data_IF_469966223498
#
_entry.id   IF_469966223498
#
_cell.length_a   1.000
_cell.length_b   1.000
_cell.length_c   1.000
_cell.angle_alpha   90.00
_cell.angle_beta   90.00
_cell.angle_gamma   90.00
#
_symmetry.space_group_name_H-M   'P 1'
#
loop_
_entity.id
_entity.type
_entity.pdbx_description
1 polymer ?
#
# COMPACT_ATOMS: atom_id res chain seq x y z
N UNK A 1 3.25 25.11 64.84
CA UNK A 1 3.50 25.64 63.45
C UNK A 1 3.98 24.26 62.36
N UNK A 2 2.79 23.89 62.05
CA UNK A 2 3.29 22.72 61.06
C UNK A 2 3.34 23.21 59.62
N UNK A 3 3.96 22.89 58.93
CA UNK A 3 4.12 23.26 57.65
C UNK A 3 3.47 22.07 56.69
N UNK A 4 2.77 22.09 56.38
CA UNK A 4 1.99 21.04 55.33
C UNK A 4 2.87 21.36 53.99
N UNK A 5 3.85 20.70 53.49
CA UNK A 5 4.34 20.56 52.35
C UNK A 5 3.23 19.79 51.07
N UNK A 6 2.73 21.06 50.57
CA UNK A 6 1.43 20.69 49.56
C UNK A 6 2.17 19.91 48.48
N UNK A 7 2.76 18.75 48.55
CA UNK A 7 3.14 17.94 47.26
C UNK A 7 2.30 18.14 45.86
N UNK A 8 2.64 18.77 45.13
CA UNK A 8 2.48 19.39 43.59
C UNK A 8 1.71 18.21 43.00
N UNK A 9 0.54 17.89 42.42
CA UNK A 9 -0.16 17.16 41.97
C UNK A 9 0.64 16.97 40.27
N UNK A 10 1.39 15.45 40.35
CA UNK A 10 1.01 15.20 38.79
C UNK A 10 0.48 15.57 37.91
N UNK A 11 0.90 16.98 37.22
CA UNK A 11 -0.36 17.29 36.21
C UNK A 11 -0.38 16.43 35.19
N UNK A 12 -1.75 15.81 34.87
CA UNK A 12 -2.30 14.40 33.99
C UNK A 12 -1.77 14.64 32.51
N UNK A 13 -1.42 13.55 32.33
CA UNK A 13 -0.42 13.50 30.93
C UNK A 13 -1.52 14.19 30.10
N UNK A 14 -2.56 14.60 29.56
CA UNK A 14 -3.36 15.07 28.98
C UNK A 14 -3.52 16.54 28.84
N UNK A 15 -3.14 17.04 30.14
CA UNK A 15 -2.14 18.30 30.14
C UNK A 15 -1.22 18.95 29.54
N UNK A 16 -0.65 18.17 28.80
CA UNK A 16 0.51 18.47 28.22
C UNK A 16 0.49 19.19 27.24
N UNK A 17 0.78 20.62 27.13
CA UNK A 17 0.63 21.53 25.92
C UNK A 17 0.70 20.79 24.46
N UNK A 18 0.66 20.24 23.81
CA UNK A 18 0.62 19.84 22.54
C UNK A 18 1.02 20.08 21.03
N UNK A 19 0.86 21.72 21.37
CA UNK A 19 1.17 22.64 20.50
C UNK A 19 2.60 22.43 19.88
N UNK A 20 3.80 22.45 20.82
CA UNK A 20 5.02 22.24 20.50
C UNK A 20 5.05 21.01 19.09
N UNK A 21 4.80 20.01 20.08
CA UNK A 21 4.58 18.47 18.63
C UNK A 21 3.90 18.65 17.25
N UNK A 22 3.04 19.11 17.69
CA UNK A 22 1.72 19.07 16.44
C UNK A 22 3.02 20.28 15.29
N UNK A 23 3.71 21.27 15.92
CA UNK A 23 4.49 22.65 15.39
C UNK A 23 5.74 21.70 14.69
N UNK A 24 6.20 20.57 15.55
CA UNK A 24 6.95 19.88 15.01
C UNK A 24 6.63 18.80 13.66
N UNK A 25 6.18 18.41 14.06
CA UNK A 25 4.98 17.35 13.36
C UNK A 25 4.54 18.21 11.26
N UNK A 26 4.20 19.38 11.79
CA UNK A 26 3.96 20.17 10.44
C UNK A 26 5.18 20.50 9.76
N UNK A 27 6.22 20.86 10.99
CA UNK A 27 7.66 21.09 10.24
C UNK A 27 7.79 19.58 8.93
N UNK A 28 8.09 18.47 10.09
CA UNK A 28 8.00 16.99 9.11
C UNK A 28 7.24 16.81 8.11
N UNK A 29 6.06 16.98 7.75
CA UNK A 29 5.17 17.26 6.89
C UNK A 29 5.73 17.92 5.68
N UNK A 30 5.97 19.43 5.72
CA UNK A 30 6.01 20.22 5.11
C UNK A 30 7.79 20.12 4.50
N UNK A 31 9.07 19.26 5.33
CA UNK A 31 9.89 19.06 4.78
C UNK A 31 9.76 17.83 3.87
N UNK A 32 9.32 16.54 4.47
CA UNK A 32 8.33 15.61 3.42
C UNK A 32 7.94 16.04 2.04
N UNK A 33 6.67 17.61 1.87
CA UNK A 33 6.28 17.66 0.93
C UNK A 33 7.30 18.51 -0.06
N UNK A 34 8.35 18.93 0.53
CA UNK A 34 9.46 19.75 -0.41
C UNK A 34 10.24 18.88 -1.21
N UNK A 35 10.60 17.70 -0.46
CA UNK A 35 11.27 16.53 -1.10
C UNK A 35 10.37 16.08 -2.59
N UNK A 36 8.85 15.82 -1.87
CA UNK A 36 7.86 15.12 -3.00
C UNK A 36 7.97 16.67 -4.06
N UNK A 37 7.48 17.45 -3.90
CA UNK A 37 7.63 18.45 -5.27
C UNK A 37 8.69 18.88 -5.76
N UNK A 38 9.96 18.17 -4.79
CA UNK A 38 11.29 18.39 -6.01
C UNK A 38 11.25 17.24 -7.31
N UNK A 39 10.76 16.59 -7.00
CA UNK A 39 10.65 14.96 -7.41
C UNK A 39 10.04 15.62 -8.97
N UNK A 40 10.52 14.88 -10.13
CA UNK A 40 10.13 14.65 -11.78
C UNK A 40 8.77 15.08 -11.78
N UNK A 41 8.01 14.19 -11.22
CA UNK A 41 6.33 13.94 -11.90
C UNK A 41 5.48 15.31 -11.32
N UNK A 42 5.79 16.47 -10.49
CA UNK A 42 5.00 17.57 -10.69
C UNK A 42 5.25 18.76 -11.85
N UNK A 43 6.26 18.46 -13.18
CA UNK A 43 7.04 19.11 -13.64
C UNK A 43 7.17 20.59 -13.33
N UNK A 44 7.19 20.31 -12.21
CA UNK A 44 8.21 21.60 -11.36
C UNK A 44 9.31 22.15 -11.77
N UNK A 45 9.46 23.23 -12.77
CA UNK A 45 10.99 23.25 -13.44
C UNK A 45 11.42 24.58 -12.37
N UNK A 46 10.79 25.32 -11.53
CA UNK A 46 11.31 25.67 -10.06
C UNK A 46 11.58 25.61 -8.84
N UNK A 47 12.78 25.31 -8.99
CA UNK A 47 13.47 25.66 -7.66
C UNK A 47 12.69 26.27 -6.45
N UNK A 48 11.78 27.33 -6.62
CA UNK A 48 11.34 28.31 -5.05
C UNK A 48 10.77 27.57 -4.47
N UNK A 49 9.96 26.61 -4.98
CA UNK A 49 8.29 26.49 -4.73
C UNK A 49 9.26 24.85 -3.59
N UNK A 50 10.08 23.78 -3.40
CA UNK A 50 10.47 22.66 -3.10
C UNK A 50 11.57 24.22 -1.77
N UNK A 51 12.43 24.95 -2.38
CA UNK A 51 13.26 25.72 -0.84
C UNK A 51 12.11 26.56 -0.16
N UNK A 52 11.18 27.00 -0.83
CA UNK A 52 10.56 27.51 0.22
C UNK A 52 9.58 26.76 1.23
N UNK A 53 8.81 25.73 0.95
CA UNK A 53 8.67 24.54 1.91
C UNK A 53 9.31 23.71 2.77
N UNK A 54 10.63 23.53 2.19
CA UNK A 54 11.84 23.49 3.06
C UNK A 54 12.06 24.64 4.23
N UNK A 55 12.23 25.58 3.80
CA UNK A 55 12.77 26.39 4.66
C UNK A 55 11.40 27.11 5.49
N UNK A 56 10.03 26.66 5.36
CA UNK A 56 9.02 26.82 6.39
C UNK A 56 9.22 25.34 6.91
N UNK A 57 9.63 24.44 6.84
CA UNK A 57 9.65 22.75 7.55
C UNK A 57 11.39 23.37 8.43
N UNK A 58 12.32 23.95 8.32
CA UNK A 58 13.18 24.46 8.96
C UNK A 58 12.95 25.23 9.91
N UNK A 59 12.02 26.71 9.85
CA UNK A 59 11.48 27.59 10.64
C UNK A 59 10.24 26.64 11.95
N UNK A 60 9.84 26.00 11.64
CA UNK A 60 8.81 25.31 12.28
C UNK A 60 9.59 24.16 13.23
N UNK A 61 10.57 23.64 12.91
CA UNK A 61 11.79 23.05 13.66
C UNK A 61 12.25 23.32 14.37
N UNK A 62 13.12 24.95 14.33
CA UNK A 62 13.28 25.47 15.19
C UNK A 62 12.70 26.18 15.79
N UNK A 63 11.73 26.58 15.79
CA UNK A 63 10.60 26.81 16.73
C UNK A 63 9.99 25.64 17.66
N UNK A 64 9.43 24.52 16.97
CA UNK A 64 9.44 23.66 18.30
C UNK A 64 10.56 23.10 18.75
N UNK A 65 11.69 22.96 18.32
CA UNK A 65 12.53 22.92 19.55
C UNK A 65 12.74 24.11 20.37
N UNK A 66 12.68 25.62 20.80
CA UNK A 66 12.69 26.52 21.31
C UNK A 66 11.32 26.19 22.42
N UNK A 67 10.40 25.90 22.00
CA UNK A 67 9.59 25.31 22.58
C UNK A 67 9.24 24.08 22.74
N UNK A 68 10.71 23.24 23.66
CA UNK A 68 10.85 22.71 24.13
C UNK A 68 10.75 20.84 23.55
N UNK A 69 10.05 21.12 22.19
CA UNK A 69 9.93 19.63 21.44
C UNK A 69 11.50 19.03 20.65
N UNK A 70 12.17 18.72 21.50
CA UNK A 70 13.17 18.44 20.29
C UNK A 70 13.66 17.34 19.49
N UNK A 71 12.49 16.43 19.90
CA UNK A 71 12.97 15.33 18.94
C UNK A 71 12.13 15.42 17.41
N UNK A 72 10.55 16.03 17.59
CA UNK A 72 10.10 16.18 16.37
C UNK A 72 10.32 18.02 15.44
N UNK A 73 11.08 18.64 16.66
CA UNK A 73 11.66 20.05 15.66
C UNK A 73 12.83 19.19 14.88
N UNK A 74 14.29 18.29 15.80
CA UNK A 74 15.22 17.86 14.82
C UNK A 74 14.85 17.51 13.49
N UNK A 75 13.70 16.35 13.58
CA UNK A 75 12.89 15.61 12.35
C UNK A 75 12.50 16.71 11.40
N UNK A 76 12.16 17.86 11.76
CA UNK A 76 11.65 18.95 10.64
C UNK A 76 12.30 19.56 10.11
N UNK A 77 14.10 19.73 10.72
CA UNK A 77 15.20 20.24 10.31
C UNK A 77 15.47 19.41 9.08
N UNK A 78 15.77 18.11 9.91
CA UNK A 78 16.68 17.18 8.82
C UNK A 78 15.32 17.13 7.58
N UNK A 79 14.07 17.07 7.39
CA UNK A 79 13.37 16.64 6.12
C UNK A 79 13.26 18.37 5.84
N UNK A 80 13.61 19.26 6.35
CA UNK A 80 13.64 20.75 5.53
C UNK A 80 15.00 20.44 4.59
N UNK A 81 16.00 19.99 4.93
CA UNK A 81 17.47 20.09 4.58
C UNK A 81 17.56 18.78 3.59
N UNK A 82 16.59 18.00 3.96
CA UNK A 82 16.59 16.84 2.61
C UNK A 82 15.43 17.48 1.68
N UNK A 83 14.51 18.03 1.91
CA UNK A 83 13.60 18.47 0.79
C UNK A 83 14.48 19.73 0.03
N UNK A 84 14.82 20.39 0.47
CA UNK A 84 15.97 21.53 -0.37
C UNK A 84 17.25 20.73 -0.84
N UNK A 85 18.08 20.13 -0.57
CA UNK A 85 18.80 19.15 -1.54
C UNK A 85 18.31 18.65 -2.42
N UNK A 86 16.81 17.63 -2.08
CA UNK A 86 16.50 17.25 -2.97
C UNK A 86 16.17 17.92 -4.28
N UNK A 87 15.38 19.54 -3.93
CA UNK A 87 14.81 20.56 -5.25
C UNK A 87 16.53 20.93 -5.64
N UNK A 88 17.35 21.49 -4.89
CA UNK A 88 18.49 21.30 -5.90
C UNK A 88 19.11 20.27 -6.62
N UNK A 89 19.50 19.21 -5.95
CA UNK A 89 19.75 17.79 -6.97
C UNK A 89 18.93 17.96 -8.06
N UNK A 90 17.53 17.84 -8.44
CA UNK A 90 16.56 17.86 -9.12
C UNK A 90 16.66 18.62 -10.12
N UNK A 91 17.12 19.92 -9.95
CA UNK A 91 17.23 20.70 -10.56
C UNK A 91 18.75 21.40 -11.46
N UNK A 92 19.61 20.34 -10.99
CA UNK A 92 20.81 20.24 -11.06
C UNK A 92 21.51 19.00 -11.70
N UNK A 93 20.36 18.06 -11.83
CA UNK A 93 20.97 16.92 -12.06
C UNK A 93 20.63 17.22 -14.03
N UNK A 94 21.41 17.11 -14.55
CA UNK A 94 21.43 17.04 -16.24
C UNK A 94 20.59 15.58 -16.74
N UNK A 95 19.83 14.95 -15.94
CA UNK A 95 18.88 13.89 -16.32
C UNK A 95 17.46 14.35 -16.81
N UNK A 96 17.77 14.91 -18.40
CA UNK A 96 16.41 15.57 -18.82
C UNK A 96 15.22 14.66 -19.30
N UNK A 97 15.43 13.61 -18.70
CA UNK A 97 14.52 12.62 -19.18
C UNK A 97 14.16 11.87 -17.86
N UNK A 98 14.25 11.73 -16.72
CA UNK A 98 13.60 10.88 -15.36
C UNK A 98 11.99 10.85 -15.71
N UNK A 99 10.94 11.67 -16.28
CA UNK A 99 9.97 11.59 -16.35
C UNK A 99 9.47 10.66 -17.67
N UNK A 100 10.61 10.45 -18.37
CA UNK A 100 10.69 8.83 -19.03
C UNK A 100 10.81 8.02 -18.50
N UNK A 101 11.67 7.50 -16.94
CA UNK A 101 11.91 6.72 -16.54
C UNK A 101 11.13 5.92 -15.55
N UNK A 102 10.53 6.96 -14.56
CA UNK A 102 9.28 7.06 -13.65
C UNK A 102 8.21 7.85 -13.81
N UNK A 103 7.81 6.54 -14.60
CA UNK A 103 6.13 7.09 -15.20
C UNK A 103 5.26 6.48 -13.74
N UNK A 104 4.88 7.98 -12.74
CA UNK A 104 4.09 7.60 -11.77
C UNK A 104 2.66 7.18 -11.66
N UNK A 105 2.10 7.65 -12.38
CA UNK A 105 1.15 6.25 -13.42
C UNK A 105 1.04 5.68 -13.16
N UNK A 106 1.94 5.01 -13.87
CA UNK A 106 1.95 3.14 -14.04
C UNK A 106 2.55 2.91 -12.50
N UNK A 107 3.44 3.63 -12.09
CA UNK A 107 3.56 3.19 -10.76
C UNK A 107 2.18 2.93 -9.50
N UNK A 108 1.44 3.88 -9.35
CA UNK A 108 0.37 3.66 -8.81
C UNK A 108 -0.86 2.89 -9.51
N UNK A 109 -0.78 2.85 -10.44
CA UNK A 109 -1.40 1.56 -11.24
C UNK A 109 -0.77 0.01 -10.99
N UNK A 110 0.08 0.26 -10.80
CA UNK A 110 0.87 -1.21 -10.89
C UNK A 110 0.41 -1.49 -9.10
N UNK A 111 0.60 -0.61 -8.07
CA UNK A 111 1.09 -0.54 -6.93
C UNK A 111 -1.09 -1.14 -6.47
N UNK A 112 -1.82 -0.25 -6.89
CA UNK A 112 -3.08 -1.10 -6.70
C UNK A 112 -3.72 -2.25 -7.26
N UNK A 113 -2.50 -2.37 -8.52
CA UNK A 113 -3.18 -3.78 -9.02
C UNK A 113 -2.57 -4.60 -8.16
N UNK A 114 -1.72 -4.55 -7.43
CA UNK A 114 -0.88 -5.22 -6.51
C UNK A 114 -1.11 -5.18 -5.04
N UNK A 115 -1.96 -4.23 -4.50
CA UNK A 115 -2.55 -4.39 -3.54
C UNK A 115 -3.57 -5.29 -3.21
N UNK A 116 -4.53 -5.28 -4.44
CA UNK A 116 -6.17 -5.56 -4.40
C UNK A 116 -6.10 -7.50 -3.77
N UNK A 117 -5.01 -7.87 -4.46
CA UNK A 117 -5.01 -9.31 -3.41
C UNK A 117 -5.14 -9.41 -2.24
N UNK A 118 -4.39 -8.91 -1.91
CA UNK A 118 -4.21 -8.65 -0.29
C UNK A 118 -5.19 -7.45 0.50
N UNK A 119 -5.86 -7.02 0.09
CA UNK A 119 -7.33 -6.16 0.10
C UNK A 119 -8.10 -7.09 0.75
N UNK A 120 -8.41 -8.28 -0.47
CA UNK A 120 -9.02 -9.07 -0.34
C UNK A 120 -9.02 -10.11 0.51
N UNK A 121 -7.89 -10.96 0.84
CA UNK A 121 -7.29 -11.38 1.64
C UNK A 121 -7.17 -10.73 2.82
N UNK A 122 -6.87 -9.94 3.28
CA UNK A 122 -7.04 -8.93 4.76
C UNK A 122 -8.53 -8.91 4.97
N UNK A 123 -9.61 -8.84 4.06
CA UNK A 123 -11.04 -8.78 4.61
C UNK A 123 -10.99 -10.35 4.95
N UNK A 124 -11.00 -11.48 3.69
CA UNK A 124 -11.17 -12.72 4.53
C UNK A 124 -10.53 -12.74 5.95
N UNK A 125 -9.36 -12.61 5.79
CA UNK A 125 -8.42 -12.73 7.16
C UNK A 125 -9.34 -12.32 8.54
N UNK A 126 -9.70 -10.66 8.40
CA UNK A 126 -10.89 -10.04 9.17
C UNK A 126 -12.03 -11.38 9.52
N UNK A 127 -12.55 -11.51 9.12
CA UNK A 127 -14.17 -12.61 8.49
C UNK A 127 -13.24 -14.05 10.06
N UNK A 128 -12.33 -14.39 9.58
CA UNK A 128 -11.64 -15.19 10.22
C UNK A 128 -11.54 -15.16 11.77
N UNK A 129 -10.54 -14.08 11.94
CA UNK A 129 -9.97 -13.80 13.19
C UNK A 129 -11.33 -13.70 14.19
N UNK A 130 -12.30 -12.71 13.26
CA UNK A 130 -13.29 -12.38 14.21
C UNK A 130 -14.38 -13.44 14.44
N UNK A 131 -14.24 -14.66 13.57
CA UNK A 131 -14.65 -16.02 13.88
C UNK A 131 -14.04 -16.87 15.36
N UNK A 132 -13.01 -16.53 15.97
CA UNK A 132 -11.75 -16.92 17.04
C UNK A 132 -11.01 -18.04 16.17
N UNK A 133 -10.60 -17.80 15.12
CA UNK A 133 -9.92 -18.75 14.06
C UNK A 133 -8.84 -17.93 13.19
N UNK A 134 -7.22 -18.10 13.62
CA UNK A 134 -6.62 -16.76 13.30
C UNK A 134 -6.06 -17.81 11.83
N UNK A 135 -6.08 -17.59 10.85
CA UNK A 135 -5.99 -17.58 9.61
C UNK A 135 -4.84 -17.44 9.12
N UNK A 136 -3.97 -18.65 9.01
CA UNK A 136 -2.13 -18.23 8.62
C UNK A 136 -1.75 -18.51 7.28
N UNK A 137 -3.36 -19.69 7.01
CA UNK A 137 -2.73 -19.99 5.33
C UNK A 137 -3.55 -19.46 4.10
N UNK A 138 -3.95 -18.51 4.16
CA UNK A 138 -4.64 -17.33 3.38
C UNK A 138 -3.61 -17.13 2.19
N UNK A 139 -2.18 -17.30 2.15
CA UNK A 139 -1.59 -17.37 1.68
C UNK A 139 -1.22 -18.77 0.37
N UNK A 140 -1.58 -19.85 1.14
CA UNK A 140 -1.93 -20.99 0.03
C UNK A 140 -3.31 -21.01 -0.33
N UNK A 141 -4.60 -20.53 0.26
CA UNK A 141 -5.48 -20.09 -0.56
C UNK A 141 -6.02 -18.92 -1.47
N UNK A 142 -4.83 -18.13 -1.44
CA UNK A 142 -5.01 -16.99 -2.81
C UNK A 142 -4.13 -17.59 -3.79
N UNK A 143 -2.93 -18.61 -3.20
CA UNK A 143 -1.93 -19.11 -4.73
C UNK A 143 -2.98 -20.44 -5.40
N UNK A 144 -3.69 -21.26 -4.33
CA UNK A 144 -4.79 -21.78 -5.30
C UNK A 144 -5.97 -21.27 -6.15
N UNK A 145 -6.54 -20.59 -5.31
CA UNK A 145 -7.25 -19.62 -6.24
C UNK A 145 -6.39 -18.90 -7.69
N UNK A 146 -5.47 -18.22 -7.45
CA UNK A 146 -4.80 -17.85 -8.56
C UNK A 146 -4.25 -19.34 -9.73
N UNK A 147 -4.05 -20.74 -9.31
CA UNK A 147 -4.03 -21.11 -9.95
C UNK A 147 -5.15 -21.68 -10.66
N UNK A 148 -6.10 -21.64 -10.31
CA UNK A 148 -7.46 -22.52 -10.61
C UNK A 148 -8.16 -21.39 -11.37
N UNK A 149 -7.70 -19.78 -11.08
CA UNK A 149 -8.39 -19.14 -11.68
C UNK A 149 -7.58 -18.67 -13.27
N UNK A 150 -6.66 -18.96 -13.60
CA UNK A 150 -6.06 -19.39 -14.84
C UNK A 150 -6.51 -20.59 -15.31
N UNK A 151 -6.18 -21.64 -14.91
CA UNK A 151 -6.52 -22.98 -15.82
C UNK A 151 -8.05 -22.82 -15.52
N UNK A 152 -8.86 -22.55 -15.01
CA UNK A 152 -10.27 -22.14 -15.35
C UNK A 152 -11.12 -21.32 -16.56
N UNK A 153 -10.33 -19.95 -16.10
CA UNK A 153 -10.51 -19.31 -17.65
C UNK A 153 -9.33 -19.99 -19.02
N UNK A 154 -8.66 -21.05 -18.86
CA UNK A 154 -8.17 -21.23 -19.99
C UNK A 154 -8.91 -22.68 -20.78
N UNK A 155 -9.51 -23.35 -19.73
CA UNK A 155 -10.39 -24.50 -20.65
C UNK A 155 -11.55 -24.24 -20.68
N UNK A 156 -12.10 -23.04 -20.57
CA UNK A 156 -13.50 -22.34 -20.86
C UNK A 156 -13.69 -20.98 -21.74
N UNK A 157 -12.81 -20.63 -21.77
CA UNK A 157 -12.23 -19.34 -22.25
C UNK A 157 -12.89 -18.29 -21.78
N UNK A 158 -13.67 -17.99 -20.70
CA UNK A 158 -14.29 -17.37 -19.75
C UNK A 158 -13.69 -16.83 -18.02
N UNK A 159 -13.17 -15.65 -18.23
CA UNK A 159 -12.31 -15.06 -17.19
C UNK A 159 -13.68 -15.32 -15.78
N UNK A 160 -15.61 -15.12 -15.98
CA UNK A 160 -16.06 -15.24 -14.95
C UNK A 160 -16.26 -17.03 -14.69
N UNK A 161 -15.94 -17.74 -15.57
CA UNK A 161 -15.79 -19.29 -15.11
C UNK A 161 -14.79 -19.54 -14.36
N UNK A 162 -13.51 -18.80 -14.34
CA UNK A 162 -12.11 -18.84 -13.99
C UNK A 162 -12.64 -18.76 -12.68
N UNK A 163 -12.99 -17.33 -12.24
CA UNK A 163 -13.06 -16.80 -11.24
C UNK A 163 -13.77 -17.66 -10.07
N UNK A 164 -15.20 -18.31 -11.09
CA UNK A 164 -15.95 -18.79 -9.86
C UNK A 164 -15.37 -20.50 -9.41
N UNK A 165 -14.51 -20.69 -10.70
CA UNK A 165 -13.73 -21.92 -10.19
C UNK A 165 -12.23 -21.67 -9.06
N UNK A 166 -12.01 -20.32 -9.24
CA UNK A 166 -10.99 -19.89 -8.10
C UNK A 166 -12.08 -19.71 -6.55
N UNK A 167 -12.19 -19.27 -6.72
CA UNK A 167 -13.46 -19.07 -5.62
C UNK A 167 -13.68 -20.35 -5.08
N UNK A 168 -14.64 -21.35 -5.47
CA UNK A 168 -14.78 -22.54 -5.17
C UNK A 168 -13.32 -23.26 -4.69
N UNK A 169 -12.30 -23.27 -5.43
CA UNK A 169 -10.93 -23.64 -4.97
C UNK A 169 -10.13 -23.59 -4.07
N UNK A 170 -10.20 -22.22 -3.87
CA UNK A 170 -9.79 -21.66 -2.64
C UNK A 170 -10.96 -21.70 -1.21
N UNK A 171 -11.95 -21.68 -1.56
CA UNK A 171 -13.35 -21.83 -0.23
C UNK A 171 -12.99 -23.61 -0.02
N UNK A 172 -13.13 -24.46 -0.80
CA UNK A 172 -12.33 -25.99 -0.13
C UNK A 172 -11.30 -26.17 0.50
N UNK A 173 -10.05 -25.16 -0.12
CA UNK A 173 -8.64 -25.50 0.62
C UNK A 173 -9.23 -24.59 2.49
N UNK A 174 -10.08 -23.54 2.60
CA UNK A 174 -10.49 -23.09 3.33
C UNK A 174 -11.15 -23.86 4.40
N UNK A 175 -12.24 -24.63 3.94
CA UNK A 175 -12.86 -25.56 4.15
C UNK A 175 -12.40 -26.69 5.00
N UNK A 176 -10.84 -27.40 4.30
CA UNK A 176 -9.87 -28.21 4.86
C UNK A 176 -9.08 -27.54 6.18
N UNK A 177 -9.02 -26.21 6.13
CA UNK A 177 -8.09 -25.25 7.18
C UNK A 177 -9.19 -25.60 8.41
N UNK A 178 -10.62 -25.13 7.71
CA UNK A 178 -11.52 -25.08 9.09
C UNK A 178 -11.99 -26.07 9.68
N UNK A 179 -11.75 -27.44 9.09
CA UNK A 179 -12.11 -28.64 9.65
C UNK A 179 -10.84 -28.95 10.72
N UNK A 180 -9.71 -28.49 10.41
CA UNK A 180 -8.62 -28.94 11.17
C UNK A 180 -8.40 -28.25 12.43
N UNK A 181 -8.97 -26.84 12.18
CA UNK A 181 -8.97 -25.59 13.37
C UNK A 181 -9.46 -25.97 14.42
N UNK A 182 -11.17 -26.04 13.99
CA UNK A 182 -12.34 -25.77 14.70
C UNK A 182 -12.88 -27.77 15.28
N UNK A 183 -13.09 -28.53 14.33
CA UNK A 183 -13.04 -29.69 14.71
C UNK A 183 -12.27 -30.38 15.73
N UNK A 184 -10.94 -30.73 14.82
CA UNK A 184 -9.70 -31.13 15.61
C UNK A 184 -8.99 -30.65 16.20
N UNK A 185 -9.31 -29.22 16.59
CA UNK A 185 -8.63 -28.46 17.46
C UNK A 185 -7.24 -27.88 17.51
N UNK A 186 -6.76 -28.23 16.19
CA UNK A 186 -5.60 -28.88 15.77
C UNK A 186 -5.17 -27.08 16.11
N UNK A 187 -3.18 -26.95 16.13
CA UNK A 187 -2.83 -25.29 16.31
C UNK A 187 -2.89 -24.93 15.05
N UNK A 188 -3.38 -23.75 14.96
CA UNK A 188 -3.78 -22.81 14.04
C UNK A 188 -2.72 -22.53 13.38
N UNK A 189 -1.33 -22.24 13.87
CA UNK A 189 -0.17 -21.50 13.25
C UNK A 189 0.32 -22.60 12.43
N UNK A 190 -0.08 -24.11 13.01
CA UNK A 190 0.88 -25.57 12.49
C UNK A 190 0.14 -25.78 11.14
N UNK A 191 -1.50 -25.74 11.39
CA UNK A 191 -1.96 -25.94 10.68
C UNK A 191 -2.47 -24.74 9.42
N UNK A 192 -2.41 -23.33 9.23
CA UNK A 192 -2.01 -22.52 8.57
C UNK A 192 -0.61 -22.99 7.91
N UNK A 193 0.47 -23.08 8.14
CA UNK A 193 1.70 -23.22 7.48
C UNK A 193 1.08 -24.34 6.91
N UNK A 194 0.67 -25.78 7.30
CA UNK A 194 0.46 -27.04 6.28
C UNK A 194 -0.30 -26.29 5.32
N UNK A 195 -1.26 -25.94 5.27
CA UNK A 195 -2.07 -25.26 4.04
C UNK A 195 -1.29 -24.99 3.08
N UNK A 196 -0.13 -23.72 3.59
CA UNK A 196 0.86 -23.20 2.55
C UNK A 196 1.53 -23.99 1.85
N UNK A 197 2.03 -25.16 2.36
CA UNK A 197 3.05 -25.72 1.90
C UNK A 197 2.36 -26.85 0.67
N UNK A 198 0.90 -27.33 0.94
CA UNK A 198 0.34 -28.21 0.53
C UNK A 198 -0.38 -27.26 -0.67
N UNK A 199 -1.17 -26.34 -0.77
CA UNK A 199 -1.33 -25.17 -1.87
C UNK A 199 -0.13 -25.39 -2.53
N UNK A 200 1.13 -24.89 -2.42
CA UNK A 200 2.37 -24.64 -3.23
C UNK A 200 2.60 -26.12 -4.08
N UNK A 201 2.39 -27.29 -3.06
CA UNK A 201 3.06 -28.59 -4.13
C UNK A 201 1.88 -29.02 -4.50
N UNK A 202 0.85 -28.45 -4.51
CA UNK A 202 -0.35 -29.13 -5.18
C UNK A 202 -0.42 -27.90 -6.39
N UNK A 203 -0.06 -27.05 -6.29
CA UNK A 203 -0.12 -25.74 -7.58
C UNK A 203 1.08 -26.32 -8.22
N UNK A 204 2.01 -26.13 -7.78
CA UNK A 204 3.63 -26.52 -8.48
C UNK A 204 2.99 -27.44 -9.12
N UNK A 205 3.11 -28.85 -8.54
CA UNK A 205 2.60 -30.08 -9.42
C UNK A 205 1.56 -30.01 -10.81
N UNK A 206 0.70 -29.74 -10.78
CA UNK A 206 -0.46 -29.00 -11.73
C UNK A 206 0.13 -27.85 -12.84
N UNK A 207 0.77 -26.86 -12.22
CA UNK A 207 1.45 -26.02 -13.59
C UNK A 207 2.64 -26.67 -14.08
N UNK A 208 3.29 -27.66 -13.40
CA UNK A 208 4.41 -28.15 -14.75
C UNK A 208 3.70 -29.39 -15.30
N UNK A 209 2.84 -30.29 -14.65
CA UNK A 209 1.89 -31.32 -15.06
C UNK A 209 0.91 -30.91 -16.78
N UNK A 210 0.36 -29.26 -16.09
CA UNK A 210 -0.60 -29.11 -17.80
C UNK A 210 0.11 -27.90 -18.50
N UNK A 211 0.92 -27.03 -17.75
CA UNK A 211 1.51 -26.01 -19.11
C UNK A 211 2.98 -26.40 -19.15
N UNK A 212 3.42 -27.34 -18.47
CA UNK A 212 5.01 -27.48 -18.66
C UNK A 212 5.85 -26.45 -18.32
N UNK A 213 7.19 -26.94 -18.78
CA UNK A 213 7.96 -25.36 -18.01
C UNK A 213 8.11 -24.16 -18.96
N UNK A 214 6.83 -24.39 -20.07
CA UNK A 214 7.21 -22.94 -20.85
C UNK A 214 6.29 -21.78 -20.24
N UNK A 215 5.64 -22.17 -19.57
CA UNK A 215 4.76 -20.65 -18.74
C UNK A 215 3.10 -20.88 -18.77
N UNK A 216 2.70 -20.11 -18.85
CA UNK A 216 1.39 -19.78 -18.86
C UNK A 216 1.13 -19.54 -20.70
N UNK A 217 -0.65 -20.22 -20.94
CA UNK A 217 -1.24 -20.02 -22.16
C UNK A 217 -1.15 -18.61 -22.39
N UNK A 218 -0.42 -18.08 -23.76
CA UNK A 218 -0.48 -16.75 -24.20
C UNK A 218 -2.10 -15.70 -24.85
N UNK A 219 -3.31 -16.60 -24.27
CA UNK A 219 -4.43 -16.38 -25.14
C UNK A 219 -5.53 -16.82 -23.87
N UNK A 220 -5.54 -16.04 -22.45
CA UNK A 220 -5.94 -16.20 -21.62
C UNK A 220 -7.63 -14.74 -21.31
N UNK A 221 -8.37 -15.27 -21.17
CA UNK A 221 -9.79 -14.11 -21.16
C UNK A 221 -9.34 -13.99 -19.99
N UNK A 222 -9.02 -12.40 -19.92
CA UNK A 222 -8.86 -11.18 -19.13
C UNK A 222 -10.21 -10.58 -18.62
N UNK A 223 -9.69 -10.17 -17.06
CA UNK A 223 -11.10 -10.00 -16.25
C UNK A 223 -11.04 -8.54 -17.59
N UNK A 224 -12.13 -7.69 -17.76
CA UNK A 224 -12.12 -6.52 -18.04
C UNK A 224 -11.95 -5.29 -17.14
N UNK A 225 -11.03 -4.20 -18.49
CA UNK A 225 -10.85 -2.44 -17.62
C UNK A 225 -11.66 -2.35 -17.45
N UNK A 226 -12.06 -1.12 -16.29
CA UNK A 226 -13.43 -0.34 -16.69
C UNK A 226 -12.76 1.06 -17.37
N UNK A 227 -13.04 1.62 -17.53
CA UNK A 227 -12.55 2.77 -18.52
C UNK A 227 -13.02 3.95 -17.83
N UNK A 228 -12.79 5.10 -17.25
CA UNK A 228 -13.20 6.01 -16.62
C UNK A 228 -12.89 7.53 -17.64
N UNK A 229 -13.20 7.38 -18.59
CA UNK A 229 -12.89 8.56 -19.48
C UNK A 229 -12.85 9.93 -19.14
N UNK A 230 -14.29 9.82 -18.14
CA UNK A 230 -14.30 11.54 -17.93
C UNK A 230 -13.13 12.14 -16.65
N UNK A 231 -11.92 11.41 -16.17
CA UNK A 231 -11.58 11.43 -15.43
C UNK A 231 -10.25 11.98 -16.07
N UNK A 232 -9.70 12.03 -16.89
CA UNK A 232 -8.71 12.76 -17.83
C UNK A 232 -9.60 13.81 -18.49
N UNK A 233 -10.74 14.67 -17.82
CA UNK A 233 -11.28 15.82 -18.08
C UNK A 233 -11.44 16.65 -17.21
N UNK A 234 -11.22 16.53 -16.16
CA UNK A 234 -11.02 17.08 -15.02
C UNK A 234 -9.82 18.21 -14.77
N UNK A 235 -10.04 19.53 -14.45
CA UNK A 235 -8.75 20.79 -14.77
C UNK A 235 -8.10 20.29 -13.23
N UNK A 236 -6.87 20.60 -13.02
CA UNK A 236 -6.16 21.13 -14.09
C UNK A 236 -5.81 20.12 -15.48
N UNK A 237 -5.72 19.99 -16.49
CA UNK A 237 -5.72 18.51 -17.26
C UNK A 237 -4.51 17.86 -17.21
N UNK A 238 -3.57 18.29 -16.47
CA UNK A 238 -2.01 17.01 -15.99
C UNK A 238 -2.76 16.63 -14.72
N UNK A 239 -3.34 16.86 -14.04
CA UNK A 239 -4.15 15.87 -12.81
C UNK A 239 -5.35 15.20 -13.30
N UNK A 240 -6.10 15.35 -14.39
CA UNK A 240 -6.69 14.66 -15.21
C UNK A 240 -6.14 13.48 -15.97
N UNK A 241 -5.44 13.58 -16.77
CA UNK A 241 -4.29 13.09 -17.50
C UNK A 241 -3.76 11.82 -16.26
N UNK A 242 -3.37 12.46 -15.34
CA UNK A 242 -2.40 11.23 -14.65
C UNK A 242 -3.45 10.44 -13.08
N UNK A 243 -4.68 11.10 -13.08
CA UNK A 243 -5.85 10.35 -12.80
C UNK A 243 -6.41 9.35 -13.78
N UNK A 244 -6.41 9.58 -14.78
CA UNK A 244 -7.06 8.67 -16.17
C UNK A 244 -5.75 7.65 -16.57
N UNK A 245 -4.51 7.85 -16.41
CA UNK A 245 -3.49 6.87 -16.87
C UNK A 245 -3.23 6.05 -15.44
N UNK A 246 -3.45 6.76 -14.37
CA UNK A 246 -3.27 5.95 -12.86
C UNK A 246 -4.60 5.40 -12.03
N UNK A 247 -5.96 5.24 -12.38
CA UNK A 247 -6.62 5.09 -12.03
C UNK A 247 -8.09 4.77 -13.01
N UNK A 248 -7.98 5.46 -13.96
CA UNK A 248 -9.20 5.28 -15.10
C UNK A 248 -8.95 4.26 -15.92
N UNK A 249 -7.29 3.68 -16.04
CA UNK A 249 -8.06 1.84 -16.58
C UNK A 249 -7.66 1.02 -15.90
N UNK A 250 -8.47 0.66 -14.65
CA UNK A 250 -7.87 -0.40 -14.08
C UNK A 250 -9.02 -1.25 -13.98
N UNK A 251 -8.60 -2.72 -14.06
CA UNK A 251 -9.74 -3.91 -14.17
C UNK A 251 -10.79 -3.61 -13.05
N UNK A 252 -11.82 -4.34 -12.98
CA UNK A 252 -13.24 -4.52 -12.17
C UNK A 252 -12.56 -4.83 -10.50
N UNK A 253 -11.71 -5.38 -10.53
CA UNK A 253 -11.37 -6.58 -9.50
C UNK A 253 -10.49 -4.95 -8.55
N UNK A 254 -9.99 -4.04 -9.13
CA UNK A 254 -9.16 -3.10 -8.41
C UNK A 254 -10.14 -2.40 -8.31
N UNK A 255 -10.67 -1.96 -8.69
CA UNK A 255 -12.28 -1.35 -8.29
C UNK A 255 -13.05 -1.62 -7.55
N UNK A 256 -13.09 -2.69 -7.15
CA UNK A 256 -14.37 -3.37 -5.98
C UNK A 256 -13.13 -3.68 -4.87
N UNK A 257 -11.96 -3.41 -4.91
CA UNK A 257 -10.78 -3.71 -3.59
C UNK A 257 -10.24 -2.05 -3.37
N UNK A 258 -10.87 -0.96 -3.89
CA UNK A 258 -11.27 0.27 -3.27
C UNK A 258 -12.50 1.23 -2.61
#
# INVERSE_FOLDING_TARGET
MSATTEAARPTALWQRDETPRLIGYAGIGLGVLAFWVALPPLHQRSIVLPVLLGVAALALGIVAIVRGERRAGWGAIASGIVGIAGGVLATHSGVTHLETVVVWSALLSATLRSATPLTFAAIGGLFSERSGVVNIGLEGMMLTGAFFAVWGADITGSWITGLLIAMIAGGLLALIYAFFAIHLRADQIVGGTAINFLALGITGYLYIDIYGTQGTPNNLSSIPDVHLTWLGKIPPHGLGRFLDDSIGQMNLMVWMSL
#
